data_IF_742573769720
#
_entry.id   IF_742573769720
#
_cell.length_a   1.000
_cell.length_b   1.000
_cell.length_c   1.000
_cell.angle_alpha   90.00
_cell.angle_beta   90.00
_cell.angle_gamma   90.00
#
_symmetry.space_group_name_H-M   'P 1'
#
loop_
_entity.id
_entity.type
_entity.pdbx_description
1 polymer ?
#
# COMPACT_ATOMS: atom_id res chain seq x y z
N UNK A 1 -16.84 -4.28 -1.06
CA UNK A 1 -17.16 -4.07 -2.52
C UNK A 1 -18.34 -5.23 -2.49
N UNK A 2 -17.94 -6.50 -2.48
CA UNK A 2 -18.58 -7.47 -2.74
C UNK A 2 -20.10 -6.95 -1.90
N UNK A 3 -19.98 -6.64 -0.44
CA UNK A 3 -20.88 -6.73 0.48
C UNK A 3 -21.71 -5.25 0.18
N UNK A 4 -21.19 -4.48 -0.42
CA UNK A 4 -22.04 -3.06 -0.94
C UNK A 4 -23.11 -3.09 -2.29
N UNK A 5 -22.28 -4.54 -2.86
CA UNK A 5 -23.21 -4.72 -4.52
C UNK A 5 -24.21 -6.18 -3.95
N UNK A 6 -24.06 -6.66 -2.93
CA UNK A 6 -25.04 -7.69 -2.33
C UNK A 6 -26.38 -6.74 -1.92
N UNK A 7 -26.08 -5.57 -0.88
CA UNK A 7 -26.72 -4.69 -0.32
C UNK A 7 -27.73 -4.09 -1.44
N UNK A 8 -27.25 -4.21 -2.89
CA UNK A 8 -28.13 -3.81 -3.99
C UNK A 8 -27.55 -2.15 -4.32
N UNK A 9 -26.41 -1.83 -4.51
CA UNK A 9 -25.88 -0.69 -5.07
C UNK A 9 -25.75 -1.18 -6.24
N UNK A 10 -25.62 -0.22 -7.18
CA UNK A 10 -26.03 -0.04 -8.76
C UNK A 10 -24.45 -0.25 -9.07
N UNK A 11 -23.97 0.48 -8.20
CA UNK A 11 -22.37 0.90 -8.67
C UNK A 11 -21.66 1.29 -7.74
N UNK A 12 -20.17 1.06 -7.34
CA UNK A 12 -19.41 1.13 -5.64
C UNK A 12 -18.11 1.76 -6.92
N UNK A 13 -17.67 2.88 -6.33
CA UNK A 13 -16.34 3.58 -6.95
C UNK A 13 -15.73 3.63 -5.48
N UNK A 14 -14.14 3.11 -5.64
CA UNK A 14 -13.54 3.10 -4.46
C UNK A 14 -12.26 4.12 -4.29
N UNK A 15 -12.33 4.89 -3.21
CA UNK A 15 -10.96 5.71 -3.56
C UNK A 15 -10.23 5.81 -2.11
N UNK A 16 -9.13 5.93 -2.65
CA UNK A 16 -8.48 5.32 -1.13
C UNK A 16 -7.64 6.53 -0.87
N UNK A 17 -7.43 7.10 0.60
CA UNK A 17 -7.05 8.15 0.57
C UNK A 17 -5.49 8.18 0.75
N UNK A 18 -4.75 7.46 0.63
CA UNK A 18 -3.26 7.42 0.57
C UNK A 18 -2.81 6.85 -0.99
N UNK A 19 -1.78 7.46 -1.57
CA UNK A 19 -1.06 6.59 -2.69
C UNK A 19 -0.76 5.12 -2.84
N UNK A 20 -0.50 4.88 -3.72
CA UNK A 20 -0.52 3.32 -4.00
C UNK A 20 0.69 2.99 -3.37
N UNK A 21 0.70 1.77 -2.51
CA UNK A 21 1.66 1.12 -1.53
C UNK A 21 2.68 0.36 -2.56
N UNK A 22 3.67 0.63 -2.94
CA UNK A 22 4.87 -0.05 -3.63
C UNK A 22 5.54 -1.11 -3.17
N UNK A 23 6.44 -0.43 -1.84
CA UNK A 23 7.24 -0.78 -1.00
C UNK A 23 7.00 -1.32 -0.03
N UNK A 24 7.70 -1.61 1.14
CA UNK A 24 7.68 -2.09 2.41
C UNK A 24 8.33 -1.21 3.14
N UNK A 25 7.82 -0.56 4.35
CA UNK A 25 7.97 -0.05 5.15
C UNK A 25 9.62 -0.45 6.21
N UNK A 26 10.58 0.07 6.05
CA UNK A 26 11.87 -0.33 7.14
C UNK A 26 11.92 1.05 7.89
N UNK A 27 10.93 1.31 8.23
CA UNK A 27 11.03 2.24 9.33
C UNK A 27 10.37 2.30 10.93
N UNK A 28 9.66 0.91 11.17
CA UNK A 28 9.03 0.50 11.52
C UNK A 28 7.41 0.45 11.83
N UNK A 29 7.05 0.57 10.34
CA UNK A 29 5.91 0.12 10.14
C UNK A 29 5.52 -1.11 9.55
N UNK A 30 5.20 -2.21 10.53
CA UNK A 30 4.73 -3.46 9.98
C UNK A 30 3.93 -3.48 8.43
N UNK A 31 4.64 -4.25 7.25
CA UNK A 31 3.99 -4.09 6.21
C UNK A 31 4.06 -5.63 5.60
N UNK A 32 3.73 -5.91 4.50
CA UNK A 32 3.48 -7.00 4.44
C UNK A 32 4.70 -6.90 2.70
N UNK A 33 5.51 -8.01 2.81
CA UNK A 33 6.30 -8.30 1.22
C UNK A 33 6.26 -7.31 0.64
N UNK A 34 7.18 -7.13 -0.42
CA UNK A 34 6.67 -6.57 -1.67
C UNK A 34 5.89 -7.32 -2.44
N UNK A 35 6.28 -8.55 -2.72
CA UNK A 35 5.20 -9.45 -3.59
C UNK A 35 3.76 -9.76 -3.06
N UNK A 36 3.87 -9.58 -1.79
CA UNK A 36 2.55 -9.42 -0.99
C UNK A 36 1.59 -7.90 -1.13
N UNK A 37 2.35 -7.35 -1.51
CA UNK A 37 1.42 -5.69 -1.98
C UNK A 37 0.82 -5.68 -2.97
N UNK A 38 -0.72 -6.02 -3.46
CA UNK A 38 -1.24 -6.16 -4.61
C UNK A 38 -0.92 -4.49 -5.52
N UNK A 39 -0.66 -3.34 -5.00
CA UNK A 39 0.06 -2.23 -5.56
C UNK A 39 1.46 -1.90 -6.37
N UNK A 40 2.54 -2.71 -6.30
CA UNK A 40 3.18 -3.50 -6.63
C UNK A 40 3.33 -4.40 -7.42
N UNK A 41 2.38 -5.23 -7.60
CA UNK A 41 2.50 -6.07 -8.95
C UNK A 41 1.06 -5.89 -9.82
N UNK A 42 0.55 -5.20 -9.55
CA UNK A 42 -0.61 -4.88 -10.34
C UNK A 42 -0.80 -3.33 -10.60
N UNK A 43 -1.29 -2.83 -11.87
CA UNK A 43 -1.77 -1.81 -12.09
C UNK A 43 -2.91 -1.17 -11.56
N UNK A 44 -3.81 0.33 -11.30
CA UNK A 44 -4.98 0.46 -10.90
C UNK A 44 -6.23 -0.01 -11.24
N UNK A 45 -6.23 -0.43 -13.20
CA UNK A 45 -7.22 -0.77 -13.26
C UNK A 45 -7.45 -2.75 -13.15
N UNK A 46 -6.17 -3.22 -12.75
CA UNK A 46 -6.22 -4.43 -12.31
C UNK A 46 -6.64 -4.78 -11.23
N UNK A 47 -6.49 -3.93 -10.41
CA UNK A 47 -6.82 -3.58 -8.76
C UNK A 47 -8.46 -3.71 -8.98
N UNK A 48 -8.90 -2.61 -9.50
CA UNK A 48 -10.30 -2.54 -10.04
C UNK A 48 -11.12 -3.82 -10.10
N UNK A 49 -10.52 -4.54 -11.31
CA UNK A 49 -10.95 -5.28 -11.76
C UNK A 49 -10.86 -6.61 -10.43
N UNK A 50 -9.71 -6.61 -9.64
CA UNK A 50 -9.45 -7.78 -8.96
C UNK A 50 -10.71 -7.72 -8.38
N UNK A 51 -10.70 -6.47 -7.31
CA UNK A 51 -11.79 -5.86 -6.11
C UNK A 51 -13.21 -5.95 -6.60
N UNK A 52 -13.08 -6.12 -7.76
CA UNK A 52 -14.99 -5.90 -8.50
C UNK A 52 -15.22 -5.07 -8.28
N UNK A 53 -14.84 -3.54 -8.08
CA UNK A 53 -15.44 -2.15 -8.22
C UNK A 53 -15.86 -1.48 -9.90
N UNK A 54 -16.14 -0.84 -9.33
CA UNK A 54 -16.55 -0.03 -11.26
C UNK A 54 -15.57 0.97 -11.69
N UNK A 55 -14.88 1.81 -10.17
CA UNK A 55 -13.90 2.79 -10.70
C UNK A 55 -12.99 2.63 -9.40
N UNK A 56 -12.17 2.61 -9.47
CA UNK A 56 -10.66 2.81 -8.17
C UNK A 56 -9.97 3.96 -8.69
N UNK A 57 -9.46 4.81 -7.56
CA UNK A 57 -8.96 5.98 -7.40
C UNK A 57 -8.02 5.80 -6.22
N UNK A 58 -6.51 6.10 -6.65
CA UNK A 58 -5.60 6.48 -4.80
C UNK A 58 -5.07 7.95 -4.81
N UNK A 59 -5.08 8.30 -3.59
CA UNK A 59 -4.54 9.77 -3.97
C UNK A 59 -3.21 9.90 -4.44
N UNK A 60 -2.86 11.09 -4.94
CA UNK A 60 -1.34 11.27 -5.52
C UNK A 60 -0.58 11.59 -4.69
N UNK A 61 0.97 11.49 -4.84
CA UNK A 61 1.76 11.89 -3.95
C UNK A 61 1.59 13.40 -3.64
N UNK A 62 1.25 13.58 -4.79
CA UNK A 62 1.55 15.50 -5.25
C UNK A 62 0.50 16.30 -4.50
N UNK A 63 -0.72 15.01 -4.20
CA UNK A 63 -2.02 15.64 -3.61
C UNK A 63 -2.05 15.83 -2.09
N UNK A 64 -1.27 14.48 -1.92
CA UNK A 64 -0.91 14.27 0.01
C UNK A 64 -0.14 15.63 0.08
N UNK A 65 0.98 15.72 -0.60
CA UNK A 65 1.91 16.42 0.18
C UNK A 65 1.16 18.17 0.13
N UNK A 66 0.45 18.08 -0.61
CA UNK A 66 -0.47 19.29 -0.94
C UNK A 66 -1.16 19.58 0.51
N UNK A 67 -1.82 18.41 0.67
CA UNK A 67 -2.79 18.83 1.70
C UNK A 67 -1.78 18.66 3.29
N UNK A 68 -0.79 18.23 3.73
CA UNK A 68 0.09 18.48 4.07
C UNK A 68 0.69 19.64 4.59
N UNK A 69 0.24 20.71 3.63
CA UNK A 69 1.32 21.91 2.99
C UNK A 69 2.65 21.69 3.30
N UNK A 70 3.28 20.61 2.64
CA UNK A 70 4.85 20.10 2.31
C UNK A 70 5.18 20.09 1.46
N UNK A 71 6.68 20.32 0.95
CA UNK A 71 7.29 20.47 0.15
C UNK A 71 8.56 18.93 0.21
N UNK A 72 9.04 18.97 1.25
CA UNK A 72 9.48 17.78 1.38
C UNK A 72 9.32 17.72 3.20
N UNK A 73 10.22 16.93 3.99
CA UNK A 73 10.40 16.37 5.47
C UNK A 73 9.57 15.44 5.62
N UNK A 74 8.78 14.76 4.94
CA UNK A 74 7.98 13.34 5.14
C UNK A 74 8.93 12.51 4.34
N UNK A 75 8.55 10.74 4.99
CA UNK A 75 9.03 9.85 4.56
C UNK A 75 8.02 9.89 3.35
N UNK A 76 8.30 9.38 2.04
CA UNK A 76 7.57 8.82 1.03
C UNK A 76 8.39 7.31 0.49
N UNK A 77 8.66 6.63 0.88
CA UNK A 77 9.42 5.30 0.60
C UNK A 77 8.92 4.42 0.37
N UNK A 78 7.58 3.94 1.15
CA UNK A 78 6.60 3.29 1.03
C UNK A 78 5.88 3.41 -0.35
N UNK A 79 6.14 4.29 -1.83
CA UNK A 79 5.24 5.07 -2.19
C UNK A 79 6.27 5.19 -3.50
N UNK A 80 7.65 5.75 -3.54
CA UNK A 80 8.35 5.87 -4.25
C UNK A 80 9.73 4.90 -4.11
N UNK A 81 10.07 4.03 -3.06
CA UNK A 81 10.91 3.34 -2.80
C UNK A 81 12.38 3.85 -2.62
N UNK A 82 12.23 5.60 -2.46
CA UNK A 82 13.46 6.19 -2.13
C UNK A 82 13.29 6.13 -0.44
N UNK A 83 14.22 5.83 0.34
CA UNK A 83 14.40 5.51 1.55
C UNK A 83 15.61 6.60 2.32
N UNK A 84 15.82 7.62 2.78
CA UNK A 84 16.14 8.25 3.44
C UNK A 84 17.80 7.67 4.34
N UNK A 85 17.76 6.65 3.78
CA UNK A 85 19.69 5.71 3.93
C UNK A 85 20.28 5.72 3.09
N UNK A 86 22.02 5.81 3.56
CA UNK A 86 22.72 5.71 1.95
C UNK A 86 23.36 4.40 2.26
N UNK A 87 22.78 3.96 3.29
CA UNK A 87 23.88 2.63 3.20
C UNK A 87 22.62 1.17 2.63
N UNK A 88 23.16 0.31 1.88
CA UNK A 88 22.42 -0.37 1.36
C UNK A 88 21.81 -1.35 2.82
N UNK A 89 20.33 -1.14 2.47
CA UNK A 89 20.24 -1.55 4.10
C UNK A 89 20.16 -3.43 3.88
N UNK A 90 21.02 -3.72 4.70
CA UNK A 90 20.87 -5.24 4.94
C UNK A 90 19.51 -5.65 4.73
N UNK A 91 19.05 -6.54 3.59
CA UNK A 91 18.33 -7.14 4.02
C UNK A 91 18.93 -8.27 5.22
N UNK A 92 18.35 -8.09 6.48
CA UNK A 92 17.78 -8.69 7.17
C UNK A 92 17.25 -9.43 6.85
N UNK A 93 17.48 -10.99 6.30
CA UNK A 93 16.46 -11.55 5.58
C UNK A 93 15.65 -11.21 6.18
N UNK A 94 14.17 -10.53 5.79
CA UNK A 94 13.29 -10.34 6.32
C UNK A 94 12.56 -11.94 6.84
N UNK A 95 12.65 -12.51 7.95
CA UNK A 95 13.10 -13.70 8.50
C UNK A 95 11.51 -14.25 7.98
N UNK A 96 10.70 -14.64 7.04
CA UNK A 96 9.71 -15.00 6.61
C UNK A 96 8.38 -14.57 7.77
N UNK A 97 7.68 -13.67 7.64
CA UNK A 97 6.58 -13.63 8.33
C UNK A 97 6.11 -15.05 8.94
N UNK A 98 6.34 -16.07 8.36
CA UNK A 98 6.20 -17.63 8.85
C UNK A 98 6.83 -17.78 10.20
N UNK A 99 7.90 -17.15 10.29
CA UNK A 99 8.92 -17.53 11.45
C UNK A 99 7.85 -16.74 12.55
N UNK A 100 7.48 -16.30 12.45
CA UNK A 100 6.44 -15.00 13.25
C UNK A 100 4.80 -15.88 13.82
N UNK A 101 4.47 -16.11 12.29
CA UNK A 101 3.14 -16.43 12.63
C UNK A 101 2.69 -16.94 13.85
N UNK A 102 3.09 -18.44 14.42
CA UNK A 102 3.17 -18.97 15.31
C UNK A 102 2.77 -18.02 16.63
N UNK A 103 3.63 -16.83 16.68
CA UNK A 103 4.15 -16.17 18.13
C UNK A 103 3.01 -16.00 18.71
N UNK A 104 1.36 -15.43 17.81
CA UNK A 104 0.43 -14.66 18.08
C UNK A 104 -0.78 -15.65 18.49
N UNK A 105 -0.69 -17.08 17.86
CA UNK A 105 -1.51 -18.34 18.60
C UNK A 105 -2.73 -18.16 17.89
N UNK A 106 -2.89 -19.36 17.01
CA UNK A 106 -4.22 -19.48 16.34
C UNK A 106 -5.40 -18.96 17.26
#
# INVERSE_FOLDING_TARGET
>A
VKMLRDAGAKEVHVRVACPPIKFPCFMGVDMASQDELISANKSVDEICEHIGADSLAFLTISGMMRALKAESGYCNACFTGDYPFSTPIPLIELQEKEKFANVWGD
#
